data_IF_367725912025
#
_entry.id   IF_367725912025
#
_cell.length_a   1.000
_cell.length_b   1.000
_cell.length_c   1.000
_cell.angle_alpha   90.00
_cell.angle_beta   90.00
_cell.angle_gamma   90.00
#
_symmetry.space_group_name_H-M   'P 1'
#
loop_
_entity.id
_entity.type
_entity.pdbx_description
1 polymer ?
#
# COMPACT_ATOMS: atom_id res chain seq x y z
N UNK A 1 -52.42 55.22 16.78
CA UNK A 1 -52.56 55.64 18.04
C UNK A 1 -52.77 53.95 18.80
N UNK A 2 -51.57 53.78 20.06
CA UNK A 2 -50.88 54.22 20.87
C UNK A 2 -50.65 53.66 22.32
N UNK A 3 -49.52 53.29 22.62
CA UNK A 3 -48.69 52.83 23.49
C UNK A 3 -49.71 53.14 24.95
N UNK A 4 -49.35 52.50 26.21
CA UNK A 4 -48.11 52.31 26.83
C UNK A 4 -48.20 50.69 27.53
N UNK A 5 -47.67 50.22 28.62
CA UNK A 5 -46.45 50.43 29.01
C UNK A 5 -45.49 49.02 30.28
N UNK A 6 -44.68 49.49 30.13
CA UNK A 6 -43.36 48.78 31.02
C UNK A 6 -43.42 47.82 31.97
N UNK A 7 -42.48 46.72 31.91
CA UNK A 7 -41.62 46.57 33.60
C UNK A 7 -40.30 45.20 33.03
N UNK A 8 -39.25 45.88 32.97
CA UNK A 8 -38.28 46.02 34.20
C UNK A 8 -38.01 44.56 34.69
N UNK A 9 -36.60 43.94 34.55
CA UNK A 9 -35.40 44.98 34.54
C UNK A 9 -34.45 43.77 34.54
N UNK A 10 -32.73 44.33 34.22
CA UNK A 10 -31.72 43.46 34.91
C UNK A 10 -30.71 44.20 35.54
N UNK A 11 -29.76 43.51 36.42
CA UNK A 11 -28.30 44.39 36.99
C UNK A 11 -27.83 43.12 38.17
N UNK A 12 -26.26 43.34 38.05
CA UNK A 12 -25.23 42.60 38.33
C UNK A 12 -24.77 43.20 39.55
N UNK A 13 -24.77 42.54 40.73
CA UNK A 13 -22.92 43.02 41.97
C UNK A 13 -22.63 42.02 42.76
N UNK A 14 -21.38 42.07 43.01
CA UNK A 14 -20.76 41.94 43.73
C UNK A 14 -19.66 43.32 44.96
N UNK A 15 -18.86 43.02 45.44
CA UNK A 15 -18.22 42.19 46.58
C UNK A 15 -18.20 42.11 47.96
N UNK A 16 -17.23 41.41 48.98
CA UNK A 16 -17.18 41.59 49.86
C UNK A 16 -15.56 41.06 50.60
N UNK A 17 -15.15 41.39 51.83
CA UNK A 17 -13.39 41.30 51.70
C UNK A 17 -12.89 40.50 53.52
N UNK A 18 -11.96 39.61 53.60
CA UNK A 18 -11.03 39.30 54.65
C UNK A 18 -11.61 38.54 55.87
N UNK A 19 -10.17 38.50 56.87
CA UNK A 19 -8.74 38.37 56.08
C UNK A 19 -8.10 37.52 57.16
N UNK A 20 -6.73 36.80 57.04
CA UNK A 20 -6.18 36.29 57.66
C UNK A 20 -5.92 34.82 57.81
N UNK A 21 -5.07 34.35 58.23
CA UNK A 21 -3.96 33.76 58.48
C UNK A 21 -2.71 32.64 58.40
N UNK A 22 -1.41 32.71 57.94
CA UNK A 22 -0.70 31.92 57.45
C UNK A 22 -0.24 30.75 59.03
N UNK A 23 0.03 29.05 58.46
CA UNK A 23 0.92 28.73 59.52
C UNK A 23 1.69 27.36 58.73
N UNK A 24 2.72 26.57 58.64
CA UNK A 24 3.42 25.94 58.13
C UNK A 24 3.22 24.00 57.85
N UNK A 25 3.95 23.53 57.26
CA UNK A 25 3.56 22.15 56.51
C UNK A 25 4.33 21.01 57.39
N UNK A 26 3.37 20.08 58.39
CA UNK A 26 3.59 19.05 58.61
C UNK A 26 2.93 17.79 58.08
N UNK A 27 3.23 16.81 58.02
CA UNK A 27 3.03 15.17 56.87
C UNK A 27 2.65 14.13 58.12
N UNK A 28 1.80 13.05 57.90
CA UNK A 28 1.69 11.79 58.26
C UNK A 28 1.80 10.67 56.79
N UNK A 29 3.37 9.69 57.37
CA UNK A 29 3.22 9.20 56.61
C UNK A 29 2.96 7.78 57.02
N UNK A 30 2.33 6.27 56.74
CA UNK A 30 2.82 4.90 57.20
C UNK A 30 4.34 4.53 56.18
N UNK A 31 5.21 4.19 56.85
CA UNK A 31 6.39 3.09 55.97
C UNK A 31 6.10 1.78 55.74
N UNK A 32 6.49 1.35 54.72
CA UNK A 32 6.27 -0.49 54.59
C UNK A 32 6.88 -1.18 53.39
N UNK A 33 8.26 -1.13 53.56
CA UNK A 33 9.16 -2.31 52.46
C UNK A 33 8.91 -3.27 52.81
N UNK A 34 9.13 -4.62 51.69
CA UNK A 34 9.93 -5.16 51.30
C UNK A 34 9.29 -6.10 50.25
N UNK A 35 10.20 -6.57 49.29
CA UNK A 35 9.65 -7.18 48.29
C UNK A 35 9.99 -8.75 48.56
N UNK A 36 9.60 -9.71 47.01
CA UNK A 36 10.79 -10.25 46.02
C UNK A 36 10.00 -10.89 44.52
N UNK A 37 11.14 -10.66 43.76
CA UNK A 37 11.53 -11.16 42.70
C UNK A 37 10.20 -11.92 42.03
N UNK A 38 10.14 -11.56 40.65
CA UNK A 38 9.15 -11.63 39.51
C UNK A 38 9.87 -11.09 38.61
N UNK A 39 10.61 -11.84 37.44
CA UNK A 39 11.54 -11.16 35.95
C UNK A 39 10.60 -10.51 34.74
N UNK A 40 11.60 -9.46 34.59
CA UNK A 40 11.24 -8.34 33.42
C UNK A 40 12.59 -8.91 32.83
N UNK A 41 12.53 -9.31 31.68
CA UNK A 41 13.42 -9.30 30.33
C UNK A 41 13.39 -8.64 29.90
N UNK A 42 14.83 -7.70 30.02
CA UNK A 42 14.81 -6.60 28.86
C UNK A 42 14.97 -6.92 27.48
N UNK A 43 14.43 -6.52 26.76
CA UNK A 43 14.48 -6.49 24.78
C UNK A 43 15.34 -5.58 24.48
N UNK A 44 16.57 -5.74 24.56
CA UNK A 44 18.01 -4.93 24.19
C UNK A 44 17.60 -4.48 22.80
N UNK A 45 17.59 -3.44 22.51
CA UNK A 45 17.59 -2.81 21.03
C UNK A 45 19.27 -2.97 20.65
N UNK A 46 19.15 -3.90 19.24
CA UNK A 46 20.58 -3.78 18.63
C UNK A 46 20.85 -2.52 17.97
N UNK A 47 22.06 -2.03 18.10
CA UNK A 47 22.38 -1.59 17.12
C UNK A 47 22.89 -1.89 15.43
N UNK A 48 22.56 -1.21 14.55
CA UNK A 48 23.51 -1.77 13.43
C UNK A 48 24.83 -1.11 13.25
N UNK A 49 25.40 -2.49 13.34
CA UNK A 49 27.21 -1.88 12.86
C UNK A 49 27.66 -2.73 11.34
N UNK A 50 28.39 -1.44 10.66
CA UNK A 50 29.20 -1.94 9.61
C UNK A 50 30.18 -1.48 9.43
N UNK A 51 31.73 -1.56 9.08
CA UNK A 51 32.09 -2.53 7.95
C UNK A 51 33.35 -3.58 8.29
N UNK A 52 33.66 -4.28 8.12
CA UNK A 52 35.08 -5.37 7.67
C UNK A 52 35.40 -6.05 7.08
N UNK A 53 36.87 -5.57 6.06
CA UNK A 53 37.28 -6.65 5.44
C UNK A 53 38.83 -6.15 4.87
N UNK A 54 39.93 -6.72 4.70
CA UNK A 54 40.00 -8.18 4.33
C UNK A 54 40.79 -9.07 5.98
N UNK A 55 41.34 -9.92 5.23
CA UNK A 55 42.06 -10.74 4.20
C UNK A 55 42.16 -12.24 4.51
N UNK A 56 42.82 -13.36 3.34
CA UNK A 56 43.47 -13.03 2.17
C UNK A 56 44.65 -13.73 1.96
N UNK A 57 44.74 -14.66 1.04
CA UNK A 57 45.83 -15.42 0.41
C UNK A 57 45.23 -16.49 -0.41
N UNK A 58 46.69 -16.98 -1.91
CA UNK A 58 46.32 -17.76 -2.58
C UNK A 58 47.67 -18.11 -2.79
N UNK A 59 47.64 -18.95 -4.55
CA UNK A 59 46.72 -19.29 -5.43
C UNK A 59 47.31 -20.65 -5.10
N UNK A 60 46.46 -21.47 -6.11
CA UNK A 60 45.89 -23.13 -6.28
C UNK A 60 45.54 -22.74 -7.75
N UNK A 61 46.31 -23.45 -8.88
CA UNK A 61 45.60 -24.12 -10.22
C UNK A 61 45.26 -25.40 -9.79
N UNK A 62 43.85 -25.75 -10.35
CA UNK A 62 43.56 -26.98 -10.49
C UNK A 62 43.04 -27.03 -11.99
N UNK A 63 43.95 -28.20 -12.72
CA UNK A 63 43.57 -28.17 -14.13
C UNK A 63 42.64 -29.42 -14.27
N UNK A 64 41.55 -28.83 -15.09
CA UNK A 64 40.61 -29.59 -15.67
C UNK A 64 40.02 -29.75 -17.25
N UNK A 65 40.75 -30.85 -17.73
CA UNK A 65 40.87 -31.18 -18.97
C UNK A 65 39.46 -31.31 -19.91
N UNK A 66 39.24 -30.86 -20.99
CA UNK A 66 37.93 -31.02 -21.49
C UNK A 66 37.45 -32.55 -21.65
N UNK A 67 36.14 -32.34 -21.48
CA UNK A 67 35.41 -33.17 -21.84
C UNK A 67 34.39 -32.85 -22.83
N UNK A 68 35.19 -33.41 -24.18
CA UNK A 68 34.03 -33.47 -25.46
C UNK A 68 32.88 -33.83 -25.90
N UNK A 69 31.94 -33.17 -25.99
CA UNK A 69 30.54 -33.37 -26.92
C UNK A 69 29.69 -33.93 -26.18
N UNK A 70 28.46 -33.38 -25.98
CA UNK A 70 27.21 -33.88 -27.16
C UNK A 70 26.31 -32.37 -26.78
N UNK A 71 25.77 -32.18 -27.72
CA UNK A 71 24.78 -31.27 -28.13
C UNK A 71 23.52 -31.59 -28.43
N UNK A 72 22.61 -31.17 -28.00
CA UNK A 72 21.20 -30.59 -28.60
C UNK A 72 20.23 -30.54 -27.45
N UNK A 73 19.42 -29.47 -27.52
CA UNK A 73 18.26 -29.03 -26.32
C UNK A 73 18.63 -27.48 -26.04
N UNK A 74 17.71 -26.70 -26.42
CA UNK A 74 17.12 -25.36 -25.81
C UNK A 74 17.66 -24.64 -25.15
N UNK A 75 19.16 -24.23 -25.81
CA UNK A 75 19.38 -22.67 -25.63
C UNK A 75 18.47 -21.95 -26.28
N UNK A 76 17.53 -21.57 -25.63
CA UNK A 76 15.94 -20.41 -26.07
C UNK A 76 16.79 -19.02 -26.11
N UNK A 77 17.03 -18.66 -27.25
CA UNK A 77 17.48 -17.37 -27.55
C UNK A 77 15.85 -16.97 -27.32
N UNK A 78 15.60 -16.35 -25.89
CA UNK A 78 14.38 -15.07 -26.44
C UNK A 78 14.76 -14.37 -27.15
N UNK A 79 14.31 -14.01 -28.34
CA UNK A 79 14.09 -12.84 -29.61
C UNK A 79 14.01 -11.85 -28.54
N UNK A 80 14.72 -10.37 -29.03
CA UNK A 80 14.23 -9.51 -28.66
C UNK A 80 12.64 -9.07 -28.44
N UNK A 81 12.19 -8.69 -27.74
CA UNK A 81 10.45 -8.63 -27.53
C UNK A 81 10.15 -7.51 -28.62
N UNK A 82 10.28 -8.16 -30.16
CA UNK A 82 9.85 -6.62 -31.29
C UNK A 82 8.49 -6.43 -30.90
N UNK A 83 8.02 -5.25 -30.23
CA UNK A 83 6.85 -4.94 -30.10
C UNK A 83 6.52 -3.92 -31.13
N UNK A 84 7.10 -4.04 -32.48
CA UNK A 84 6.48 -3.28 -33.56
C UNK A 84 5.63 -3.86 -34.33
N UNK A 85 5.27 -4.90 -34.37
CA UNK A 85 4.56 -5.92 -35.63
C UNK A 85 3.27 -7.08 -34.27
N UNK A 86 2.21 -6.37 -34.59
CA UNK A 86 0.71 -6.76 -34.24
C UNK A 86 0.69 -7.81 -33.11
N UNK A 87 0.37 -6.73 -32.21
CA UNK A 87 -0.39 -7.26 -30.97
C UNK A 87 -1.70 -6.36 -30.73
N UNK A 88 -2.80 -7.18 -30.70
CA UNK A 88 -3.65 -6.15 -30.51
C UNK A 88 -4.55 -6.36 -29.20
N UNK A 89 -4.09 -7.27 -28.16
CA UNK A 89 -3.99 -6.86 -27.03
C UNK A 89 -2.65 -7.25 -25.68
N UNK A 90 -1.99 -6.86 -24.86
CA UNK A 90 -1.04 -7.38 -24.19
C UNK A 90 -1.54 -8.06 -22.93
N UNK A 91 -1.66 -9.06 -22.80
CA UNK A 91 -1.90 -9.38 -20.96
C UNK A 91 -1.15 -8.74 -19.91
N UNK A 92 -1.39 -8.08 -19.34
CA UNK A 92 -0.89 -7.92 -17.53
C UNK A 92 -1.02 -8.72 -16.78
N UNK A 93 0.39 -9.08 -16.68
CA UNK A 93 0.52 -10.12 -15.09
C UNK A 93 1.51 -9.38 -14.95
N UNK A 94 2.29 -9.77 -13.53
CA UNK A 94 3.80 -8.99 -12.92
C UNK A 94 4.64 -9.23 -13.73
N UNK A 95 5.10 -7.92 -13.79
CA UNK A 95 6.69 -7.90 -15.20
C UNK A 95 6.42 -7.80 -16.33
N UNK A 96 5.14 -7.57 -17.14
CA UNK A 96 4.75 -6.95 -18.39
C UNK A 96 5.14 -5.77 -18.04
N UNK A 97 5.75 -5.51 -19.14
CA UNK A 97 5.94 -3.66 -19.52
C UNK A 97 5.16 -3.50 -21.15
N UNK A 98 4.38 -1.59 -20.80
CA UNK A 98 3.96 -1.67 -21.92
C UNK A 98 4.19 -0.50 -22.40
N UNK A 99 4.15 0.19 -23.52
CA UNK A 99 4.19 0.93 -23.71
C UNK A 99 3.91 2.88 -23.25
N UNK A 100 5.22 3.17 -23.38
CA UNK A 100 4.59 4.79 -22.37
C UNK A 100 3.70 5.35 -23.80
N UNK A 101 2.04 5.08 -23.20
CA UNK A 101 0.80 6.35 -24.09
C UNK A 101 0.27 7.44 -22.72
N UNK A 102 1.03 7.13 -21.98
CA UNK A 102 0.70 8.57 -20.67
C UNK A 102 -0.59 7.95 -20.38
N UNK A 103 -1.61 8.24 -20.22
CA UNK A 103 -2.70 7.67 -20.05
C UNK A 103 -3.56 7.29 -20.48
N UNK A 104 -4.69 6.48 -19.62
CA UNK A 104 -5.47 5.26 -20.66
C UNK A 104 -6.93 5.29 -19.64
N UNK A 105 -7.66 4.45 -20.22
CA UNK A 105 -8.71 4.20 -19.75
C UNK A 105 -9.23 2.63 -19.68
N UNK A 106 -10.14 2.47 -18.45
CA UNK A 106 -10.41 0.71 -17.95
C UNK A 106 -11.53 0.56 -18.19
N UNK A 107 -11.71 -0.47 -18.82
CA UNK A 107 -13.32 -0.79 -19.09
C UNK A 107 -13.33 -2.35 -18.10
N UNK A 108 -13.92 -2.38 -16.97
CA UNK A 108 -14.40 -3.87 -16.46
C UNK A 108 -15.95 -4.60 -16.57
N UNK A 109 -16.03 -5.72 -17.14
CA UNK A 109 -17.27 -6.27 -17.67
C UNK A 109 -18.20 -5.54 -18.84
N UNK A 110 -17.23 -5.26 -19.95
CA UNK A 110 -17.61 -4.53 -21.28
C UNK A 110 -18.46 -2.70 -20.69
N UNK A 111 -17.90 -2.39 -19.02
CA UNK A 111 -18.47 -1.01 -19.25
C UNK A 111 -17.29 -0.16 -18.62
N UNK A 112 -16.70 1.26 -19.07
CA UNK A 112 -16.24 1.98 -18.50
C UNK A 112 -16.01 2.38 -17.33
N UNK A 113 -14.88 2.37 -16.90
CA UNK A 113 -14.80 2.43 -15.70
C UNK A 113 -14.50 4.22 -15.55
N UNK A 114 -15.38 4.97 -14.85
CA UNK A 114 -14.64 6.62 -14.07
C UNK A 114 -13.79 6.89 -13.19
N UNK A 115 -12.82 7.88 -13.55
CA UNK A 115 -12.11 7.91 -12.22
C UNK A 115 -11.54 9.01 -12.23
N UNK A 116 -11.49 10.06 -11.05
CA UNK A 116 -10.96 11.43 -10.72
C UNK A 116 -9.61 11.75 -10.71
N UNK A 117 -8.92 10.75 -10.61
CA UNK A 117 -7.03 10.73 -10.94
C UNK A 117 -7.15 9.53 -12.39
N UNK A 118 -6.82 9.67 -13.27
CA UNK A 118 -6.42 9.08 -14.29
C UNK A 118 -5.58 8.12 -14.47
N UNK A 119 -5.90 7.08 -14.78
CA UNK A 119 -4.39 5.56 -15.12
C UNK A 119 -3.68 6.04 -15.92
N UNK A 120 -2.82 6.19 -15.93
CA UNK A 120 -1.62 5.98 -16.46
C UNK A 120 -0.28 5.33 -16.64
N UNK A 121 0.62 5.20 -17.32
CA UNK A 121 1.96 4.42 -17.68
C UNK A 121 3.22 5.28 -17.77
N UNK A 122 3.75 4.43 -16.56
CA UNK A 122 5.14 5.35 -15.58
C UNK A 122 5.75 4.01 -15.79
N UNK A 123 7.24 4.37 -16.40
CA UNK A 123 8.22 3.24 -16.33
C UNK A 123 8.13 1.95 -17.09
N UNK A 124 7.17 2.16 -18.16
CA UNK A 124 6.29 0.78 -18.44
C UNK A 124 5.11 -0.09 -17.83
N UNK A 125 4.97 0.38 -16.67
CA UNK A 125 4.52 0.24 -15.76
C UNK A 125 2.89 1.09 -15.58
N UNK A 126 1.76 0.14 -15.75
CA UNK A 126 0.47 0.37 -15.88
C UNK A 126 0.02 0.93 -14.33
N UNK A 127 -0.42 2.20 -14.19
CA UNK A 127 -0.31 2.49 -12.90
C UNK A 127 -2.59 2.61 -12.83
N UNK A 128 -3.05 2.45 -11.49
CA UNK A 128 -4.00 3.17 -11.74
C UNK A 128 -4.63 3.14 -9.96
N UNK A 129 -5.49 4.04 -9.40
CA UNK A 129 -6.30 4.51 -8.44
C UNK A 129 -7.01 3.03 -7.96
N UNK A 130 -7.03 2.47 -6.92
CA UNK A 130 -6.80 1.46 -6.53
C UNK A 130 -8.47 1.61 -5.94
N UNK A 131 -9.21 2.20 -5.28
CA UNK A 131 -10.24 2.10 -4.75
C UNK A 131 -11.63 2.49 -5.93
N UNK A 132 -11.66 2.92 -7.27
CA UNK A 132 -12.78 2.67 -8.03
C UNK A 132 -12.76 1.95 -8.68
N UNK A 133 -11.83 0.65 -8.83
CA UNK A 133 -11.57 -0.28 -9.60
C UNK A 133 -11.76 -1.45 -8.66
N UNK A 134 -11.53 -1.77 -7.67
CA UNK A 134 -11.73 -2.52 -6.39
C UNK A 134 -13.79 -2.01 -5.99
N UNK A 135 -14.34 -0.76 -5.73
CA UNK A 135 -15.14 -0.55 -5.71
C UNK A 135 -16.22 -1.09 -7.00
N UNK A 136 -15.88 -0.65 -8.17
CA UNK A 136 -16.31 -1.11 -9.35
C UNK A 136 -16.74 -2.68 -9.63
N UNK A 137 -15.96 -3.57 -8.42
CA UNK A 137 -16.49 -4.75 -8.51
C UNK A 137 -17.12 -5.39 -7.73
N UNK A 138 -17.73 -4.32 -7.10
CA UNK A 138 -18.52 -4.93 -5.64
C UNK A 138 -18.10 -4.77 -4.39
N UNK A 139 -16.72 -4.54 -4.44
CA UNK A 139 -15.97 -4.34 -3.25
C UNK A 139 -16.53 -3.41 -2.39
N UNK A 140 -15.87 -3.23 -1.36
CA UNK A 140 -15.73 -1.88 -0.29
C UNK A 140 -14.53 -1.41 0.33
N UNK A 141 -13.54 -0.42 0.16
CA UNK A 141 -12.58 0.28 0.83
C UNK A 141 -12.10 0.78 1.84
N UNK A 142 -11.65 0.46 2.39
CA UNK A 142 -11.28 1.29 3.92
C UNK A 142 -10.39 1.92 3.55
N UNK A 143 -9.87 2.67 4.33
CA UNK A 143 -8.76 3.68 4.56
C UNK A 143 -7.96 3.90 6.29
N UNK A 144 -6.72 3.86 6.88
CA UNK A 144 -6.17 4.06 7.96
C UNK A 144 -5.95 5.00 7.93
N UNK A 145 -5.98 6.00 8.35
CA UNK A 145 -4.87 6.85 8.51
C UNK A 145 -3.72 7.40 9.47
N UNK A 146 -3.76 6.26 10.52
CA UNK A 146 -2.95 6.37 11.07
C UNK A 146 -2.07 5.60 10.83
N UNK A 147 -2.05 4.36 10.23
CA UNK A 147 -1.05 2.90 9.78
C UNK A 147 -0.97 3.69 8.52
N UNK A 148 -1.30 4.17 7.85
CA UNK A 148 -1.49 4.77 6.37
C UNK A 148 -1.16 3.13 5.48
N UNK A 149 -2.84 2.50 5.86
CA UNK A 149 -2.87 1.36 5.08
C UNK A 149 -4.24 1.51 4.50
N UNK A 150 -4.37 0.71 3.32
CA UNK A 150 -5.66 0.54 2.56
C UNK A 150 -6.27 -1.13 2.83
N UNK A 151 -7.33 -0.85 3.37
CA UNK A 151 -7.57 -2.47 3.62
C UNK A 151 -9.12 -2.63 2.58
N UNK A 152 -9.53 -3.76 1.93
CA UNK A 152 -10.48 -3.94 0.92
C UNK A 152 -11.32 -5.34 1.03
N UNK A 153 -12.35 -5.53 1.06
CA UNK A 153 -13.26 -6.87 1.04
C UNK A 153 -14.71 -6.29 -0.01
N UNK A 154 -14.04 -7.86 -0.81
CA UNK A 154 -15.30 -8.59 -1.32
C UNK A 154 -16.07 -9.73 -0.76
N UNK A 155 -16.70 -10.21 -1.60
CA UNK A 155 -17.25 -11.14 -1.18
C UNK A 155 -16.37 -12.90 -1.17
N UNK A 156 -15.67 -12.51 -1.59
CA UNK A 156 -14.15 -13.60 -2.43
C UNK A 156 -13.46 -12.92 -1.62
N UNK A 157 -12.90 -12.25 -2.20
CA UNK A 157 -11.27 -11.65 -1.33
C UNK A 157 -11.22 -10.59 -0.47
N UNK A 158 -10.31 -10.27 0.17
CA UNK A 158 -9.86 -9.69 1.38
C UNK A 158 -8.33 -9.51 0.78
N UNK A 159 -8.46 -8.02 1.08
CA UNK A 159 -6.95 -7.48 0.45
C UNK A 159 -6.54 -6.06 1.15
N UNK A 160 -5.17 -6.24 1.13
CA UNK A 160 -4.53 -5.21 2.25
C UNK A 160 -3.49 -4.84 1.83
N UNK A 161 -3.07 -3.52 1.62
CA UNK A 161 -1.79 -2.68 1.79
C UNK A 161 -1.52 -1.45 2.69
N UNK A 162 -0.18 -1.20 2.75
CA UNK A 162 0.44 -0.12 3.33
C UNK A 162 1.35 0.57 2.23
N UNK A 163 0.81 2.26 2.35
CA UNK A 163 1.80 3.25 1.50
C UNK A 163 3.10 3.32 1.45
N UNK A 164 3.70 3.26 0.50
CA UNK A 164 5.59 3.01 0.67
C UNK A 164 5.77 1.44 0.61
N UNK A 165 4.82 0.53 0.70
CA UNK A 165 5.16 -0.62 0.64
C UNK A 165 5.12 -1.03 -0.42
N UNK A 166 6.30 -2.50 -1.08
CA UNK A 166 6.48 -3.46 -2.36
C UNK A 166 5.42 -4.24 -1.94
N UNK A 167 4.71 -5.14 -0.53
CA UNK A 167 4.10 -5.84 -0.30
C UNK A 167 2.71 -5.51 -0.31
N UNK A 168 1.61 -6.78 -0.87
CA UNK A 168 0.27 -6.82 -0.24
C UNK A 168 -0.19 -7.56 -0.09
N UNK A 169 -0.97 -7.77 0.62
CA UNK A 169 -2.10 -9.50 1.10
C UNK A 169 -2.96 -9.40 0.48
N UNK A 170 -3.14 -10.22 -0.07
CA UNK A 170 -4.63 -11.06 -0.72
C UNK A 170 -4.99 -12.55 -0.14
N UNK A 171 -6.00 -12.82 0.13
CA UNK A 171 -6.20 -13.65 1.41
C UNK A 171 -5.47 -14.02 2.03
N UNK A 172 -4.83 -13.23 2.94
CA UNK A 172 -3.83 -13.42 3.80
C UNK A 172 -2.71 -13.83 3.15
N UNK A 173 -2.51 -14.14 1.59
CA UNK A 173 -0.83 -14.74 1.03
C UNK A 173 -0.37 -13.49 0.54
N UNK A 174 0.74 -13.36 0.58
CA UNK A 174 1.51 -11.94 0.21
C UNK A 174 2.40 -12.10 -1.27
N UNK A 175 1.99 -10.47 -1.64
CA UNK A 175 1.67 -11.00 -3.10
C UNK A 175 2.55 -9.86 -3.50
N UNK A 176 4.10 -9.67 -4.27
CA UNK A 176 4.45 -8.26 -4.29
C UNK A 176 4.16 -7.70 -5.59
N UNK A 177 4.29 -5.95 -5.54
CA UNK A 177 3.84 -5.21 -6.18
C UNK A 177 5.26 -4.54 -6.70
N UNK A 178 5.19 -4.55 -8.24
CA UNK A 178 6.13 -4.27 -9.52
C UNK A 178 6.92 -3.01 -8.83
N UNK A 179 5.93 -1.82 -8.44
CA UNK A 179 6.29 -0.86 -7.76
C UNK A 179 5.42 -0.57 -6.15
N UNK A 180 6.01 -0.15 -5.18
CA UNK A 180 5.21 0.74 -3.99
C UNK A 180 4.41 1.46 -4.29
N UNK A 181 2.95 0.75 -3.56
CA UNK A 181 1.67 1.61 -3.38
C UNK A 181 1.79 3.38 -2.94
N UNK A 182 1.65 4.48 -3.67
CA UNK A 182 1.66 5.65 -3.47
C UNK A 182 0.43 5.96 -2.83
N UNK A 183 0.27 7.56 -2.84
CA UNK A 183 -0.76 8.52 -2.91
C UNK A 183 -0.72 9.61 -3.81
N UNK A 184 -1.24 9.79 -4.73
CA UNK A 184 -1.10 10.65 -5.64
C UNK A 184 -2.55 11.26 -6.15
N UNK A 185 -2.99 12.88 -5.85
CA UNK A 185 -3.50 13.42 -5.36
C UNK A 185 -4.87 13.07 -4.71
N UNK A 186 -5.18 12.51 -3.74
CA UNK A 186 -5.59 12.20 -2.66
C UNK A 186 -6.28 10.41 -2.83
N UNK A 187 -5.87 10.01 -3.89
CA UNK A 187 -5.98 8.81 -4.18
C UNK A 187 -4.67 7.69 -3.83
N UNK A 188 -5.10 6.23 -3.55
CA UNK A 188 -4.08 5.17 -3.34
C UNK A 188 -3.76 4.65 -5.07
N UNK A 189 -2.88 4.69 -5.64
CA UNK A 189 -2.69 4.28 -6.74
C UNK A 189 -1.93 2.37 -6.49
N UNK A 190 -1.49 1.98 -6.76
CA UNK A 190 -1.05 0.66 -7.18
C UNK A 190 -1.07 0.42 -9.16
N UNK A 191 0.02 -0.71 -9.26
CA UNK A 191 -0.18 -1.65 -10.37
C UNK A 191 -1.07 -1.95 -10.82
N UNK A 192 -1.90 -1.84 -12.39
CA UNK A 192 -2.50 -2.77 -12.41
C UNK A 192 -2.30 -3.96 -12.66
N UNK A 193 -1.41 -4.41 -13.04
CA UNK A 193 -1.34 -6.05 -12.86
C UNK A 193 -1.54 -6.69 -11.42
N UNK A 194 -1.32 -5.64 -10.17
CA UNK A 194 -2.10 -6.50 -8.94
C UNK A 194 -3.32 -6.77 -9.23
N UNK A 195 -4.02 -5.95 -10.14
CA UNK A 195 -5.59 -6.23 -9.55
C UNK A 195 -6.29 -8.04 -10.40
N UNK A 196 -5.13 -8.84 -11.07
CA UNK A 196 -5.29 -9.81 -11.80
C UNK A 196 -4.79 -10.89 -10.54
N UNK A 197 -4.72 -10.35 -9.30
CA UNK A 197 -4.42 -11.43 -8.20
C UNK A 197 -5.55 -11.10 -6.97
N UNK A 198 -5.75 -9.22 -6.63
CA UNK A 198 -6.67 -9.08 -5.94
C UNK A 198 -8.56 -9.43 -6.25
N UNK A 199 -8.19 -9.80 -7.72
CA UNK A 199 -9.48 -9.73 -7.56
C UNK A 199 -9.73 -10.86 -8.65
N UNK A 200 -8.94 -11.88 -9.01
CA UNK A 200 -8.95 -12.74 -9.65
C UNK A 200 -9.31 -12.85 -11.36
N UNK A 201 -9.04 -12.08 -11.74
CA UNK A 201 -9.39 -11.64 -12.95
C UNK A 201 -8.28 -11.35 -14.38
N UNK A 202 -8.86 -12.03 -15.48
CA UNK A 202 -7.89 -11.52 -16.65
C UNK A 202 -7.84 -9.92 -17.36
N UNK A 203 -6.56 -9.35 -17.01
CA UNK A 203 -6.55 -8.00 -17.80
C UNK A 203 -5.44 -7.84 -19.16
N UNK A 204 -6.03 -7.26 -19.95
CA UNK A 204 -5.45 -7.15 -21.42
C UNK A 204 -5.26 -5.42 -21.39
N UNK A 205 -4.53 -5.26 -22.46
CA UNK A 205 -4.11 -3.39 -22.49
C UNK A 205 -3.65 -3.70 -24.16
N UNK A 206 -4.45 -2.57 -24.86
CA UNK A 206 -4.29 -2.22 -26.46
C UNK A 206 -3.63 -0.88 -25.60
N UNK A 207 -2.47 -0.93 -26.40
CA UNK A 207 -1.90 0.16 -26.28
C UNK A 207 -1.79 1.13 -27.47
N UNK A 208 -2.49 0.85 -28.73
CA UNK A 208 -2.70 1.64 -29.88
C UNK A 208 -4.24 2.56 -29.54
N UNK A 209 -5.04 2.02 -28.59
CA UNK A 209 -6.10 2.45 -28.33
C UNK A 209 -6.58 2.96 -27.22
N UNK A 210 -5.34 2.82 -26.64
CA UNK A 210 -5.40 3.35 -24.81
C UNK A 210 -6.45 3.08 -23.91
N UNK A 211 -6.93 1.63 -24.32
CA UNK A 211 -7.99 0.69 -23.37
C UNK A 211 -7.02 -0.35 -22.63
N UNK A 212 -7.32 -0.52 -21.47
CA UNK A 212 -7.20 -1.83 -20.58
C UNK A 212 -8.60 -2.38 -20.17
N UNK A 213 -8.75 -3.69 -20.87
CA UNK A 213 -9.61 -4.75 -20.43
C UNK A 213 -9.41 -5.62 -19.44
N UNK A 214 -10.54 -5.67 -18.07
CA UNK A 214 -10.99 -6.42 -17.43
C UNK A 214 -11.74 -7.28 -17.89
N UNK A 215 -11.68 -8.75 -17.41
CA UNK A 215 -12.85 -9.59 -18.38
C UNK A 215 -12.66 -10.59 -16.97
N UNK A 216 -13.46 -10.99 -15.94
CA UNK A 216 -13.61 -11.59 -14.80
C UNK A 216 -13.36 -13.01 -15.26
N UNK A 217 -12.82 -13.99 -14.68
CA UNK A 217 -12.86 -15.12 -15.22
C UNK A 217 -13.82 -16.45 -14.86
N UNK A 218 -14.79 -15.92 -15.29
CA UNK A 218 -16.28 -16.67 -14.83
C UNK A 218 -16.23 -17.73 -15.32
N UNK A 219 -15.87 -18.89 -15.07
CA UNK A 219 -15.87 -20.30 -14.76
C UNK A 219 -16.96 -20.78 -14.65
N UNK A 220 -18.15 -20.55 -15.21
CA UNK A 220 -19.35 -21.23 -14.55
C UNK A 220 -19.23 -23.04 -14.62
N UNK A 221 -19.86 -22.83 -12.98
CA UNK A 221 -19.80 -24.36 -12.35
C UNK A 221 -21.47 -24.32 -12.61
#
# INVERSE_FOLDING_TARGET
>A
ATAPTTSSAAGTRTPASGPGTAHGPRSLTPTGQRPLTGDVKPVTVAPAGAPVRPEGNGPGVVEVTPAEGNNNGLMATIPPVDLTAAVGSIPLTFGTRVPNIGEYTISMGGKAVNFDVQPRVEEGIALTPFRHLFESAGGYVQWDNATKTVTATNKDQKVWFAIGNMMANVNDVSIPLERAAFIDHGRSIVPLSFFSNALGVSIEFDARTKHALISTNTARR
#
